data_IF_287445082298
#
_entry.id   IF_287445082298
#
_cell.length_a   1.000
_cell.length_b   1.000
_cell.length_c   1.000
_cell.angle_alpha   90.00
_cell.angle_beta   90.00
_cell.angle_gamma   90.00
#
_symmetry.space_group_name_H-M   'P 1'
#
loop_
_entity.id
_entity.type
_entity.pdbx_description
1 polymer ?
#
# COMPACT_ATOMS: atom_id res chain seq x y z
N UNK A 1 -14.82 -15.10 -13.61
CA UNK A 1 -15.66 -15.05 -13.18
C UNK A 1 -15.93 -14.40 -12.22
N UNK A 2 -17.53 -13.85 -11.87
CA UNK A 2 -17.82 -12.98 -10.86
C UNK A 2 -17.63 -13.28 -8.95
N UNK A 3 -17.34 -14.90 -8.65
CA UNK A 3 -16.44 -15.19 -7.75
C UNK A 3 -14.70 -15.20 -7.62
N UNK A 4 -14.34 -15.03 -8.66
CA UNK A 4 -12.64 -15.09 -8.58
C UNK A 4 -12.13 -14.11 -7.82
N UNK A 5 -11.02 -14.42 -7.04
CA UNK A 5 -10.64 -13.31 -5.67
C UNK A 5 -10.15 -11.91 -6.95
N UNK A 6 -9.64 -12.12 -8.14
CA UNK A 6 -9.17 -11.27 -9.01
C UNK A 6 -10.49 -10.16 -9.44
N UNK A 7 -11.85 -10.90 -9.35
CA UNK A 7 -13.03 -10.07 -9.84
C UNK A 7 -13.16 -9.27 -8.14
N UNK A 8 -13.28 -9.94 -7.25
CA UNK A 8 -13.39 -9.33 -6.27
C UNK A 8 -12.43 -8.31 -5.44
N UNK A 9 -11.05 -8.44 -5.71
CA UNK A 9 -10.08 -7.21 -5.31
C UNK A 9 -10.70 -6.33 -6.63
N UNK A 10 -10.86 -6.24 -7.80
CA UNK A 10 -11.45 -5.48 -8.42
C UNK A 10 -12.28 -4.26 -8.34
N UNK A 11 -13.45 -5.21 -7.70
CA UNK A 11 -14.71 -4.16 -7.17
C UNK A 11 -14.61 -3.26 -6.00
N UNK A 12 -13.40 -4.49 -5.02
CA UNK A 12 -12.55 -3.02 -3.91
C UNK A 12 -11.94 -2.45 -4.46
N UNK A 13 -11.41 -2.27 -5.13
CA UNK A 13 -10.33 -0.99 -6.04
C UNK A 13 -11.35 -0.46 -6.61
N UNK A 14 -12.35 -0.57 -7.14
CA UNK A 14 -12.81 0.62 -8.24
C UNK A 14 -13.88 1.74 -6.98
N UNK A 15 -14.35 0.88 -6.26
CA UNK A 15 -14.50 1.95 -4.79
C UNK A 15 -14.12 2.36 -3.85
N UNK A 16 -12.47 2.34 -4.17
CA UNK A 16 -11.61 3.06 -3.52
C UNK A 16 -11.05 4.30 -4.39
N UNK A 17 -11.22 3.82 -5.65
CA UNK A 17 -10.74 4.58 -6.48
C UNK A 17 -11.05 6.00 -6.97
N UNK A 18 -10.36 6.90 -6.87
CA UNK A 18 -10.69 8.70 -6.73
C UNK A 18 -9.85 9.40 -7.62
N UNK A 19 -9.73 9.76 -9.05
CA UNK A 19 -8.82 10.13 -9.19
C UNK A 19 -8.61 12.10 -9.17
N UNK A 20 -7.84 12.54 -9.28
CA UNK A 20 -7.58 14.08 -8.95
C UNK A 20 -7.61 14.41 -7.21
N UNK A 21 -7.54 13.66 -6.64
CA UNK A 21 -7.69 14.43 -5.40
C UNK A 21 -6.34 14.44 -4.73
N UNK A 22 -6.01 15.44 -3.77
CA UNK A 22 -5.04 15.82 -2.78
C UNK A 22 -4.60 14.42 -2.44
N UNK A 23 -3.71 14.89 -1.11
CA UNK A 23 -3.42 13.81 -0.27
C UNK A 23 -4.20 14.44 1.19
N UNK A 24 -4.16 15.52 1.04
CA UNK A 24 -4.76 15.42 2.64
C UNK A 24 -6.35 15.23 2.35
N UNK A 25 -7.28 15.36 1.53
CA UNK A 25 -8.70 14.57 1.17
C UNK A 25 -8.66 13.35 0.77
N UNK A 26 -7.63 12.74 0.66
CA UNK A 26 -7.65 11.11 0.36
C UNK A 26 -7.33 10.41 1.90
N UNK A 27 -6.36 11.21 2.87
CA UNK A 27 -6.74 10.99 4.29
C UNK A 27 -7.80 11.06 4.92
N UNK A 28 -8.53 12.39 4.73
CA UNK A 28 -9.74 12.42 5.74
C UNK A 28 -10.91 11.41 4.65
N UNK A 29 -11.08 10.94 3.62
CA UNK A 29 -11.83 10.28 2.55
C UNK A 29 -11.63 8.70 2.84
N UNK A 30 -10.79 8.39 2.68
CA UNK A 30 -10.00 7.07 3.03
C UNK A 30 -9.90 6.81 1.38
N UNK A 31 -10.24 7.36 0.65
CA UNK A 31 -10.02 6.55 -1.08
C UNK A 31 -9.03 7.45 -1.43
N UNK A 32 -8.38 6.45 -2.38
CA UNK A 32 -6.99 6.43 -3.18
C UNK A 32 -7.54 6.74 -4.64
N UNK A 33 -6.42 7.72 -5.10
CA UNK A 33 -6.09 8.79 -6.44
C UNK A 33 -4.73 7.96 -7.07
N UNK A 34 -4.03 7.40 -6.90
CA UNK A 34 -2.82 6.52 -7.48
C UNK A 34 -2.81 6.23 -7.94
N UNK A 35 -3.52 5.76 -9.10
CA UNK A 35 -3.66 4.40 -9.65
C UNK A 35 -2.51 3.15 -9.22
N UNK A 36 -1.07 3.65 -9.36
CA UNK A 36 0.18 2.51 -9.52
C UNK A 36 0.21 2.29 -7.61
N UNK A 37 -0.57 2.88 -6.91
CA UNK A 37 -0.81 2.30 -5.45
C UNK A 37 -1.68 1.58 -5.34
N UNK A 38 -2.92 1.76 -5.61
CA UNK A 38 -4.09 1.05 -6.04
C UNK A 38 -3.89 -0.53 -6.07
N UNK A 39 -3.12 -0.24 -7.70
CA UNK A 39 -1.97 -1.30 -8.01
C UNK A 39 -1.94 -2.49 -7.00
N UNK A 40 -0.92 -2.03 -6.48
CA UNK A 40 -0.09 -2.36 -5.42
C UNK A 40 -0.87 -2.95 -4.33
N UNK A 41 -1.34 -1.99 -3.89
CA UNK A 41 -2.62 -2.77 -2.50
C UNK A 41 -3.31 -3.76 -3.46
N UNK A 42 -3.90 -4.01 -4.36
CA UNK A 42 -5.14 -4.86 -5.14
C UNK A 42 -3.96 -6.25 -5.56
N UNK A 43 -2.67 -6.08 -5.43
CA UNK A 43 -1.86 -7.60 -5.34
C UNK A 43 -1.54 -7.70 -4.16
N UNK A 44 -1.68 -6.96 -2.66
CA UNK A 44 -1.74 -7.74 -1.60
C UNK A 44 -2.99 -8.26 -1.09
N UNK A 45 -3.71 -7.74 -1.54
CA UNK A 45 -5.59 -8.29 -1.53
C UNK A 45 -5.88 -9.66 -2.22
N UNK A 46 -4.88 -9.84 -3.60
CA UNK A 46 -4.91 -10.95 -4.60
C UNK A 46 -4.03 -11.96 -3.56
N UNK A 47 -2.55 -11.71 -3.24
CA UNK A 47 -2.19 -12.58 -2.12
C UNK A 47 -2.99 -13.08 -1.08
N UNK A 48 -3.27 -11.91 -0.49
CA UNK A 48 -4.44 -12.42 0.98
C UNK A 48 -5.72 -13.37 0.20
N UNK A 49 -6.31 -13.07 -0.80
CA UNK A 49 -7.36 -13.93 -0.99
C UNK A 49 -6.63 -15.28 -1.09
N UNK A 50 -6.29 -15.49 -2.13
CA UNK A 50 -5.22 -16.98 -2.11
C UNK A 50 -4.62 -17.39 -0.86
N UNK A 51 -4.44 -17.06 -0.60
CA UNK A 51 -4.03 -17.28 1.08
C UNK A 51 -5.32 -17.86 2.16
N UNK A 52 -6.05 -17.12 2.10
CA UNK A 52 -7.19 -17.46 3.23
C UNK A 52 -7.84 -18.33 2.20
N UNK A 53 -8.02 -18.62 0.86
CA UNK A 53 -8.65 -19.42 0.21
C UNK A 53 -8.21 -20.78 0.64
N UNK A 54 -6.66 -20.92 0.87
CA UNK A 54 -5.89 -22.23 0.90
C UNK A 54 -5.95 -22.75 2.28
N UNK A 55 -5.41 -21.61 3.44
CA UNK A 55 -5.52 -22.29 4.88
C UNK A 55 -7.37 -22.22 5.27
N UNK A 56 -8.11 -21.59 4.67
CA UNK A 56 -9.42 -21.46 5.53
C UNK A 56 -10.74 -21.23 4.40
N UNK A 57 -10.31 -22.54 3.41
CA UNK A 57 -11.74 -22.12 2.84
C UNK A 57 -12.34 -21.07 2.18
N UNK A 58 -11.70 -19.94 2.44
CA UNK A 58 -12.80 -18.82 2.01
C UNK A 58 -12.61 -18.58 1.05
N UNK A 59 -13.95 -18.15 -0.05
CA UNK A 59 -13.87 -17.74 -0.94
C UNK A 59 -14.39 -16.65 -1.25
N UNK A 60 -14.98 -15.76 -0.19
CA UNK A 60 -15.30 -14.81 -0.17
C UNK A 60 -14.86 -13.24 0.76
N UNK A 61 -14.19 -12.85 0.63
CA UNK A 61 -13.42 -11.39 1.28
C UNK A 61 -14.26 -10.85 1.90
N UNK A 62 -15.54 -10.25 1.54
CA UNK A 62 -16.35 -9.84 2.55
C UNK A 62 -16.70 -10.68 4.02
N UNK A 63 -16.08 -11.63 3.88
CA UNK A 63 -16.37 -12.77 4.91
C UNK A 63 -14.76 -12.59 5.89
N UNK A 64 -14.27 -12.01 5.65
CA UNK A 64 -12.94 -11.90 5.99
C UNK A 64 -13.18 -11.31 7.45
N UNK A 65 -12.24 -11.71 9.06
CA UNK A 65 -12.41 -11.22 10.05
C UNK A 65 -10.38 -11.43 10.54
N UNK A 66 -10.89 -11.16 11.63
CA UNK A 66 -9.31 -10.64 12.46
C UNK A 66 -8.83 -11.73 12.16
N UNK A 67 -8.92 -12.66 12.42
CA UNK A 67 -8.47 -14.11 12.78
C UNK A 67 -7.61 -14.77 11.22
N UNK A 68 -8.15 -13.93 9.97
CA UNK A 68 -8.03 -14.51 8.71
C UNK A 68 -6.62 -13.66 8.58
N UNK A 69 -6.83 -12.23 8.89
CA UNK A 69 -5.49 -11.00 8.88
C UNK A 69 -4.68 -11.19 10.35
N UNK A 70 -4.41 -11.58 11.35
CA UNK A 70 -3.74 -12.26 11.99
C UNK A 70 -2.51 -13.42 11.50
N UNK A 71 -3.34 -14.41 11.27
CA UNK A 71 -2.83 -15.80 10.59
C UNK A 71 -1.49 -15.38 9.48
N UNK A 72 -2.30 -14.41 8.38
CA UNK A 72 -1.71 -14.13 7.25
C UNK A 72 -0.27 -13.04 7.61
N UNK A 73 -0.57 -12.03 8.45
CA UNK A 73 0.95 -11.11 8.66
C UNK A 73 1.73 -12.00 9.47
N UNK A 74 1.32 -13.05 10.26
CA UNK A 74 2.26 -13.98 10.76
C UNK A 74 3.27 -14.60 10.37
N UNK A 75 2.52 -15.02 8.49
CA UNK A 75 2.69 -15.95 7.84
C UNK A 75 3.48 -14.94 7.16
N UNK A 76 3.15 -14.01 6.41
CA UNK A 76 3.93 -12.62 5.88
C UNK A 76 5.25 -12.34 6.79
N UNK A 77 5.48 -12.10 7.94
CA UNK A 77 6.63 -11.71 9.04
C UNK A 77 7.57 -12.86 8.99
N UNK A 78 7.05 -14.08 9.22
CA UNK A 78 8.19 -15.67 8.63
C UNK A 78 8.74 -15.91 7.94
N UNK A 79 8.37 -15.14 6.69
CA UNK A 79 9.09 -15.01 5.14
C UNK A 79 10.40 -14.79 4.97
N UNK A 80 10.63 -13.94 6.11
CA UNK A 80 11.80 -13.21 6.49
C UNK A 80 11.96 -11.60 5.09
N UNK A 81 10.81 -10.97 4.95
CA UNK A 81 10.22 -10.18 4.02
C UNK A 81 11.16 -8.97 4.80
N UNK A 82 11.59 -7.41 4.25
CA UNK A 82 11.92 -6.47 4.53
C UNK A 82 10.52 -6.12 5.39
N UNK A 83 11.08 -5.31 6.33
CA UNK A 83 10.78 -4.28 7.04
C UNK A 83 9.32 -3.41 6.19
N UNK A 84 9.90 -2.76 5.53
CA UNK A 84 9.02 -1.94 4.05
C UNK A 84 8.14 -2.55 3.35
N UNK A 85 8.27 -3.93 3.57
CA UNK A 85 7.46 -4.98 2.68
C UNK A 85 6.04 -4.87 3.65
N UNK A 86 6.63 -5.88 4.98
CA UNK A 86 5.23 -5.95 5.71
C UNK A 86 4.87 -4.19 6.27
N UNK A 87 5.01 -3.35 6.28
CA UNK A 87 4.18 -1.84 6.56
C UNK A 87 3.72 -1.69 5.00
N UNK A 88 4.11 -1.83 4.02
CA UNK A 88 3.25 -2.22 2.54
C UNK A 88 2.00 -2.62 3.02
N UNK A 89 2.20 -4.19 2.97
CA UNK A 89 1.02 -5.23 3.35
C UNK A 89 0.00 -4.47 4.49
N UNK A 90 0.76 -4.22 5.79
CA UNK A 90 -0.21 -3.78 6.67
C UNK A 90 -0.89 -2.51 5.86
N UNK A 91 -0.44 -1.45 5.69
CA UNK A 91 -1.23 -0.50 4.92
C UNK A 91 -2.27 -0.30 3.88
N UNK A 92 -2.14 -2.07 3.29
CA UNK A 92 -2.51 -2.04 2.18
C UNK A 92 -4.00 -3.15 2.58
N UNK A 93 -4.02 -3.44 3.97
CA UNK A 93 -4.69 -4.09 4.79
C UNK A 93 -5.73 -3.35 5.39
N UNK A 94 -5.02 -2.40 5.93
CA UNK A 94 -6.30 -1.10 6.36
C UNK A 94 -7.01 -0.67 5.33
N UNK A 95 -6.52 -0.33 4.41
CA UNK A 95 -7.29 0.17 2.54
C UNK A 95 -8.07 -0.78 2.52
N UNK A 96 -7.90 -2.34 2.70
CA UNK A 96 -8.97 -3.28 1.96
C UNK A 96 -9.96 -2.77 3.14
N UNK A 97 -9.64 -3.16 4.61
CA UNK A 97 -10.56 -2.50 5.84
C UNK A 97 -11.66 -1.26 5.14
N UNK A 98 -10.87 -0.58 5.01
CA UNK A 98 -12.00 0.76 4.24
C UNK A 98 -12.81 0.81 2.91
N UNK A 99 -12.20 -0.66 2.42
CA UNK A 99 -13.14 -0.76 0.47
C UNK A 99 -14.23 -1.69 1.16
N UNK A 100 -13.72 -2.71 2.23
CA UNK A 100 -15.27 -3.36 2.40
C UNK A 100 -16.28 -2.81 2.91
N UNK A 101 -15.91 -1.67 3.88
CA UNK A 101 -17.12 -0.78 4.20
C UNK A 101 -17.95 0.14 3.35
N UNK A 102 -16.49 0.75 2.32
CA UNK A 102 -17.66 1.41 1.19
C UNK A 102 -17.83 0.62 -0.12
N UNK A 103 -17.70 -0.96 -0.04
CA UNK A 103 -18.17 -1.62 -0.95
C UNK A 103 -20.09 -1.75 -0.60
N UNK A 104 -19.76 -2.16 0.34
CA UNK A 104 -20.91 -2.99 1.71
C UNK A 104 -22.05 -1.60 1.82
N UNK A 105 -21.66 -0.24 2.17
CA UNK A 105 -22.55 0.79 1.65
C UNK A 105 -22.95 1.36 0.58
N UNK A 106 -22.21 1.61 -0.61
CA UNK A 106 -22.32 1.76 -1.57
C UNK A 106 -23.36 0.63 -2.72
N UNK A 107 -23.32 -0.38 -1.78
CA UNK A 107 -24.15 -1.60 -2.78
C UNK A 107 -25.54 -2.55 -1.84
N UNK A 108 -25.40 -1.44 -0.98
CA UNK A 108 -26.80 -2.25 0.36
C UNK A 108 -27.82 -1.97 -0.35
N UNK A 109 -28.75 -1.23 -1.36
CA UNK A 109 -29.85 -0.92 -1.57
C UNK A 109 -29.86 -2.21 -2.90
N UNK A 110 -28.90 -2.19 -3.54
CA UNK A 110 -28.99 -3.18 -5.07
C UNK A 110 -28.72 -4.68 -4.81
N UNK A 111 -28.34 -4.88 -3.70
CA UNK A 111 -28.52 -6.73 -3.16
C UNK A 111 -28.26 -7.24 -1.40
N UNK A 112 -28.87 -7.99 -1.37
CA UNK A 112 -29.41 -8.28 -0.29
C UNK A 112 -28.00 -9.00 0.71
N UNK A 113 -26.84 -9.37 -0.28
CA UNK A 113 -25.72 -9.75 0.28
C UNK A 113 -25.01 -8.47 1.10
N UNK A 114 -24.86 -7.37 0.31
CA UNK A 114 -24.31 -6.10 0.71
C UNK A 114 -24.98 -5.90 2.17
N UNK A 115 -26.49 -5.59 1.78
CA UNK A 115 -27.39 -5.00 2.71
C UNK A 115 -27.45 -6.17 3.93
N UNK A 116 -27.10 -7.55 3.99
CA UNK A 116 -27.00 -8.14 5.27
C UNK A 116 -25.91 -7.90 6.18
N UNK A 117 -24.46 -6.97 5.19
CA UNK A 117 -23.22 -7.07 5.93
C UNK A 117 -22.65 -5.19 5.63
N UNK A 118 -24.24 -4.46 5.89
CA UNK A 118 -24.40 -2.77 5.67
C UNK A 118 -23.39 -2.72 7.34
N UNK A 119 -23.80 -3.34 8.36
CA UNK A 119 -23.23 -3.04 9.90
C UNK A 119 -22.37 -3.70 10.27
N UNK A 120 -21.78 -4.49 9.04
CA UNK A 120 -20.48 -5.27 9.32
C UNK A 120 -19.05 -4.39 9.96
N UNK A 121 -18.85 -4.76 11.29
CA UNK A 121 -17.32 -4.04 11.79
C UNK A 121 -16.51 -5.18 10.93
N UNK A 122 -15.28 -4.25 10.27
CA UNK A 122 -13.97 -4.58 9.83
C UNK A 122 -12.92 -4.05 10.81
N UNK A 123 -12.48 -4.81 11.53
CA UNK A 123 -11.06 -4.07 12.54
C UNK A 123 -10.23 -4.99 12.04
N UNK A 124 -9.12 -4.15 11.37
CA UNK A 124 -7.58 -4.99 10.73
C UNK A 124 -6.74 -4.00 11.80
N UNK A 125 -6.99 -3.44 12.81
CA UNK A 125 -6.09 -2.65 13.56
C UNK A 125 -5.04 -3.62 14.41
N UNK A 126 -4.99 -5.07 14.23
CA UNK A 126 -4.54 -6.16 14.58
C UNK A 126 -3.00 -5.66 13.85
N UNK A 127 -3.23 -5.50 12.81
CA UNK A 127 -1.80 -5.60 11.90
C UNK A 127 -0.60 -4.48 12.38
N UNK A 128 -1.10 -3.74 12.90
CA UNK A 128 0.21 -2.47 13.62
C UNK A 128 1.00 -3.47 14.98
N UNK A 129 0.09 -4.04 15.97
CA UNK A 129 0.80 -4.64 16.22
C UNK A 129 1.29 -5.53 15.50
N UNK A 130 1.36 -6.82 15.03
CA UNK A 130 2.33 -7.48 14.96
C UNK A 130 3.15 -6.80 13.81
N UNK A 131 3.07 -6.06 13.36
CA UNK A 131 4.30 -5.12 12.47
C UNK A 131 5.40 -4.63 13.45
N UNK A 132 4.51 -4.11 15.14
CA UNK A 132 5.48 -3.84 15.98
C UNK A 132 6.42 -5.07 16.94
N UNK A 133 5.30 -6.07 16.71
CA UNK A 133 5.99 -7.26 17.19
C UNK A 133 6.84 -8.10 16.23
N UNK A 134 6.62 -7.79 15.30
CA UNK A 134 7.77 -8.51 14.02
C UNK A 134 9.25 -7.55 13.88
N UNK A 135 9.35 -6.50 14.07
CA UNK A 135 10.28 -5.59 14.40
C UNK A 135 10.81 -5.98 16.07
N UNK A 136 10.38 -5.90 16.55
CA UNK A 136 10.75 -6.19 18.32
C UNK A 136 11.66 -7.28 18.06
N UNK A 137 10.92 -8.48 17.54
CA UNK A 137 11.39 -9.73 17.46
C UNK A 137 12.21 -10.40 16.04
N UNK A 138 12.80 -9.32 15.75
CA UNK A 138 13.50 -9.10 14.41
C UNK A 138 13.40 -10.86 13.36
N UNK A 139 11.87 -10.32 13.41
CA UNK A 139 11.31 -11.63 12.19
C UNK A 139 11.38 -10.98 10.62
N UNK A 140 11.49 -9.67 11.04
CA UNK A 140 11.60 -8.75 9.63
C UNK A 140 13.47 -8.57 9.23
N UNK A 141 13.34 -8.50 8.01
CA UNK A 141 15.07 -7.83 7.51
C UNK A 141 14.65 -6.31 7.39
N UNK A 142 15.57 -5.80 7.96
CA UNK A 142 16.05 -4.38 8.33
C UNK A 142 16.45 -4.13 6.96
N UNK A 143 15.86 -2.81 6.42
CA UNK A 143 15.99 -2.31 5.21
C UNK A 143 17.80 -1.94 5.25
N UNK A 144 18.37 -1.56 6.19
CA UNK A 144 19.79 -1.68 6.67
C UNK A 144 20.35 -2.03 7.58
N UNK A 145 21.59 -3.02 7.60
CA UNK A 145 22.26 -3.65 8.63
C UNK A 145 22.96 -2.64 9.62
N UNK A 146 23.05 -1.26 8.88
CA UNK A 146 23.80 0.35 9.41
C UNK A 146 22.89 1.20 10.36
N UNK A 147 22.93 1.04 11.75
CA UNK A 147 22.28 1.96 12.97
C UNK A 147 22.10 3.58 12.14
N UNK A 148 22.89 3.48 11.39
CA UNK A 148 23.59 4.88 11.05
C UNK A 148 23.07 5.02 9.16
N UNK A 149 22.37 3.96 8.80
CA UNK A 149 22.32 3.89 7.11
C UNK A 149 21.73 5.30 6.73
N UNK A 150 22.02 6.45 6.70
CA UNK A 150 21.68 7.42 5.78
C UNK A 150 21.83 7.39 3.72
N UNK A 151 20.78 7.55 3.17
CA UNK A 151 20.87 7.61 1.83
C UNK A 151 21.83 8.82 1.45
N UNK A 152 21.88 9.93 2.32
CA UNK A 152 22.58 11.45 2.05
C UNK A 152 23.87 10.77 1.07
N UNK A 153 24.23 11.06 0.47
CA UNK A 153 25.80 11.47 -0.44
C UNK A 153 26.81 12.23 0.82
N UNK A 154 27.86 11.46 1.01
CA UNK A 154 28.79 12.48 1.80
C UNK A 154 29.36 13.49 1.44
N UNK A 155 29.54 13.54 -0.36
CA UNK A 155 29.82 15.23 -0.96
C UNK A 155 28.53 15.15 -2.51
N UNK A 156 27.88 15.36 -1.98
CA UNK A 156 26.89 15.49 -3.41
C UNK A 156 27.17 16.52 -4.56
N UNK A 157 28.29 17.48 -3.74
CA UNK A 157 28.89 18.26 -4.90
C UNK A 157 29.80 17.39 -5.66
N UNK A 158 30.41 17.08 -5.84
CA UNK A 158 31.54 15.73 -6.28
C UNK A 158 30.49 15.10 -6.82
N UNK A 159 29.50 14.59 -6.54
CA UNK A 159 28.94 13.68 -7.63
C UNK A 159 28.06 14.46 -8.68
N UNK A 160 27.43 15.99 -8.33
CA UNK A 160 26.88 16.54 -9.46
C UNK A 160 27.93 16.57 -10.39
N UNK A 161 29.40 17.25 -9.81
CA UNK A 161 30.58 17.50 -10.95
C UNK A 161 30.52 16.79 -11.72
N UNK A 162 30.66 15.00 -11.42
CA UNK A 162 30.96 13.73 -12.25
C UNK A 162 29.97 13.79 -13.34
N UNK A 163 28.44 14.69 -13.33
CA UNK A 163 27.80 14.71 -14.18
C UNK A 163 28.13 15.28 -15.70
N UNK A 164 28.27 14.55 -16.62
CA UNK A 164 28.62 15.26 -18.03
C UNK A 164 27.72 15.47 -18.89
N UNK A 165 26.26 14.80 -18.68
CA UNK A 165 25.09 15.40 -19.54
C UNK A 165 24.75 17.05 -18.99
N UNK A 166 24.42 17.86 -19.54
CA UNK A 166 23.91 19.00 -19.13
C UNK A 166 22.57 18.77 -18.71
N UNK A 167 22.26 18.32 -19.32
CA UNK A 167 20.73 18.70 -18.74
C UNK A 167 20.45 17.54 -17.08
N UNK A 168 20.89 16.64 -17.20
CA UNK A 168 21.15 15.73 -15.85
C UNK A 168 22.01 16.67 -14.69
N UNK A 169 22.89 16.85 -15.27
CA UNK A 169 23.33 18.53 -14.01
C UNK A 169 22.86 19.37 -13.81
N UNK A 170 22.11 20.29 -14.71
CA UNK A 170 21.07 20.95 -14.65
C UNK A 170 19.92 20.61 -13.62
N UNK A 171 19.85 19.09 -13.40
CA UNK A 171 18.25 18.57 -12.78
C UNK A 171 18.65 18.79 -11.48
N UNK A 172 20.06 17.84 -11.34
CA UNK A 172 20.63 17.16 -10.18
C UNK A 172 20.84 18.83 -9.38
N UNK A 173 21.07 19.35 -10.15
CA UNK A 173 21.36 20.96 -9.25
C UNK A 173 20.48 21.52 -8.63
N UNK A 174 19.07 21.72 -8.99
CA UNK A 174 17.78 22.11 -8.72
C UNK A 174 17.74 21.25 -7.79
N UNK A 175 17.58 19.77 -8.20
CA UNK A 175 17.36 19.18 -6.56
C UNK A 175 18.14 19.38 -5.33
N UNK A 176 19.57 19.59 -5.52
CA UNK A 176 20.42 19.77 -4.55
C UNK A 176 20.03 21.43 -3.86
N UNK A 177 19.95 22.14 -4.59
CA UNK A 177 19.42 23.34 -4.31
C UNK A 177 18.06 23.77 -3.34
N UNK A 178 17.34 22.95 -4.10
CA UNK A 178 15.72 23.58 -3.96
C UNK A 178 14.90 22.20 -2.64
N UNK A 179 15.90 21.29 -2.67
CA UNK A 179 15.25 20.26 -2.00
C UNK A 179 14.35 19.64 -2.90
N UNK A 180 14.12 19.53 -4.00
CA UNK A 180 12.86 19.25 -5.24
C UNK A 180 13.12 17.51 -5.49
N UNK A 181 11.56 17.23 -5.39
CA UNK A 181 11.70 15.83 -5.76
C UNK A 181 12.00 15.72 -7.22
N UNK A 182 12.22 14.73 -7.70
CA UNK A 182 12.54 14.56 -9.23
C UNK A 182 11.26 14.46 -10.38
N UNK A 183 10.15 14.06 -9.64
CA UNK A 183 8.88 14.45 -10.90
C UNK A 183 8.59 16.04 -10.49
N UNK A 184 9.02 17.00 -8.91
CA UNK A 184 8.78 18.13 -9.35
C UNK A 184 9.52 18.83 -10.30
N UNK A 185 10.80 18.40 -10.48
CA UNK A 185 11.94 19.20 -11.95
C UNK A 185 11.93 18.52 -13.10
N UNK A 186 11.00 17.22 -13.24
CA UNK A 186 10.59 16.42 -14.48
C UNK A 186 9.27 17.37 -14.88
N UNK A 187 8.23 18.08 -13.84
CA UNK A 187 6.78 19.13 -14.34
C UNK A 187 8.05 20.53 -15.21
N UNK A 188 9.02 20.98 -14.50
CA UNK A 188 9.29 22.35 -14.62
C UNK A 188 10.02 22.23 -15.78
N UNK A 189 11.02 21.25 -16.11
CA UNK A 189 11.51 20.67 -17.77
C UNK A 189 10.30 20.32 -18.66
N UNK A 190 9.51 21.12 -19.21
CA UNK A 190 8.39 20.92 -20.09
C UNK A 190 8.58 19.96 -21.00
N UNK A 191 7.97 18.94 -21.23
CA UNK A 191 8.07 17.76 -22.65
C UNK A 191 8.33 18.19 -23.93
N UNK A 192 9.65 18.24 -24.34
CA UNK A 192 10.43 18.54 -25.38
C UNK A 192 9.13 17.48 -26.78
#
# INVERSE_FOLDING_TARGET
MRGSIQYQTGELAKVLFSPGMTKREQKVTGFVANAKTLETYREVWNELGIYVKEHFALKDLQKLNEKHIVHYMYFKAYQQISEQRLELISSALYKLETALRKLNAKYSLESLRYSLNIDREYDFSICQKILDEARKNLLVVETSDEPTFCRAYIDPQALIDAITDPTFKLATKIQYESGARLEGIERCQGRS
#
